data_IF_358515130844
#
_entry.id   IF_358515130844
#
_cell.length_a   1.000
_cell.length_b   1.000
_cell.length_c   1.000
_cell.angle_alpha   90.00
_cell.angle_beta   90.00
_cell.angle_gamma   90.00
#
_symmetry.space_group_name_H-M   'P 1'
#
loop_
_entity.id
_entity.type
_entity.pdbx_description
1 polymer ?
#
# COMPACT_ATOMS: atom_id res chain seq x y z
N UNK A 1 -9.82 4.39 6.89
CA UNK A 1 -11.04 4.78 5.56
C UNK A 1 -12.29 4.87 5.84
N UNK A 2 -12.83 4.09 6.46
CA UNK A 2 -14.11 4.30 6.57
C UNK A 2 -14.85 5.09 7.87
N UNK A 3 -13.74 5.13 8.62
CA UNK A 3 -13.87 6.78 9.87
C UNK A 3 -13.79 7.96 9.09
N UNK A 4 -12.73 8.21 7.82
CA UNK A 4 -12.68 9.67 7.22
C UNK A 4 -14.06 9.94 6.56
N UNK A 5 -14.97 8.95 5.41
CA UNK A 5 -16.09 9.06 4.91
C UNK A 5 -17.08 9.59 5.67
N UNK A 6 -16.91 8.60 6.60
CA UNK A 6 -18.27 9.14 8.05
C UNK A 6 -17.48 10.22 8.82
N UNK A 7 -16.96 10.48 8.95
CA UNK A 7 -16.74 12.23 9.69
C UNK A 7 -16.91 13.26 8.51
N UNK A 8 -16.40 13.00 7.15
CA UNK A 8 -16.74 14.03 6.16
C UNK A 8 -18.01 14.25 5.68
N UNK A 9 -19.13 12.72 5.88
CA UNK A 9 -19.87 12.75 5.32
C UNK A 9 -21.27 13.51 6.25
N UNK A 10 -20.71 13.12 7.64
CA UNK A 10 -21.53 13.91 8.78
C UNK A 10 -21.80 15.17 9.45
N UNK A 11 -20.14 15.49 9.42
CA UNK A 11 -19.80 17.24 9.74
C UNK A 11 -19.61 17.82 8.93
N UNK A 12 -19.63 17.35 7.22
CA UNK A 12 -19.69 18.72 6.84
C UNK A 12 -21.04 18.94 5.63
N UNK A 13 -21.25 19.47 4.59
CA UNK A 13 -21.74 19.40 3.46
C UNK A 13 -21.04 19.39 2.39
N UNK A 14 -20.39 17.98 2.50
CA UNK A 14 -19.31 17.64 1.43
C UNK A 14 -20.20 16.09 1.08
N UNK A 15 -20.79 15.50 0.29
CA UNK A 15 -20.60 14.37 -0.11
C UNK A 15 -19.52 13.55 0.25
N UNK A 16 -19.61 12.22 0.45
CA UNK A 16 -18.52 11.56 0.73
C UNK A 16 -19.30 10.14 -0.02
N UNK A 17 -18.34 9.11 -0.86
CA UNK A 17 -17.90 8.03 -1.14
C UNK A 17 -16.80 7.35 -1.18
N UNK A 18 -17.08 6.07 -0.79
CA UNK A 18 -16.01 4.84 -1.17
C UNK A 18 -16.21 3.40 -1.32
N UNK A 19 -15.25 2.72 -1.55
CA UNK A 19 -14.93 1.63 -2.36
C UNK A 19 -13.48 1.24 -1.91
N UNK A 20 -14.19 -0.26 -1.43
CA UNK A 20 -12.76 -1.17 -1.27
C UNK A 20 -12.35 -1.90 -1.94
N UNK A 21 -11.59 -1.56 -2.94
CA UNK A 21 -11.25 -3.33 -3.94
C UNK A 21 -10.05 -4.08 -2.72
N UNK A 22 -10.89 -5.00 -2.82
CA UNK A 22 -9.20 -6.22 -2.24
C UNK A 22 -9.21 -7.28 -3.68
N UNK A 23 -7.77 -7.48 -3.24
CA UNK A 23 -7.02 -8.74 -3.82
C UNK A 23 -7.56 -10.22 -4.06
N UNK A 24 -7.84 -11.02 -4.21
CA UNK A 24 -8.07 -11.98 -4.65
C UNK A 24 -7.14 -13.17 -4.15
N UNK A 25 -6.23 -12.82 -3.59
CA UNK A 25 -5.05 -13.58 -3.13
C UNK A 25 -5.59 -13.35 -1.48
N UNK A 26 -5.46 -14.62 -0.83
CA UNK A 26 -5.88 -14.68 0.71
C UNK A 26 -4.42 -14.06 1.80
N UNK A 27 -3.60 -14.03 1.29
CA UNK A 27 -2.54 -13.19 2.08
C UNK A 27 -1.56 -12.74 0.95
N UNK A 28 -0.98 -11.88 1.83
CA UNK A 28 -0.02 -10.98 1.23
C UNK A 28 -0.39 -9.99 -0.21
N UNK A 29 -2.51 -9.80 -0.25
CA UNK A 29 -2.56 -9.11 -1.29
C UNK A 29 -2.82 -7.81 -0.83
N UNK A 30 -3.42 -6.75 -2.34
CA UNK A 30 -3.38 -5.13 -1.31
C UNK A 30 -4.85 -5.05 -1.81
N UNK A 31 -5.02 -4.35 -0.84
CA UNK A 31 -6.29 -3.94 -0.59
C UNK A 31 -6.44 -1.97 -1.41
N UNK A 32 -6.85 -1.81 -2.24
CA UNK A 32 -7.51 -0.74 -2.31
C UNK A 32 -8.53 0.58 -2.00
N UNK A 33 -8.36 1.39 -1.63
CA UNK A 33 -9.38 2.22 -1.12
C UNK A 33 -9.86 3.16 -1.72
N UNK A 34 -10.71 3.81 -2.80
CA UNK A 34 -11.31 4.71 -3.15
C UNK A 34 -11.84 5.53 -2.87
N UNK A 35 -11.43 7.10 -2.22
CA UNK A 35 -11.96 7.69 -1.73
C UNK A 35 -12.91 9.36 -2.64
N UNK A 36 -13.61 9.63 -2.29
CA UNK A 36 -14.12 10.97 -3.41
C UNK A 36 -14.95 11.23 -2.10
N UNK A 37 -14.65 13.02 -2.31
CA UNK A 37 -15.45 13.78 -1.37
C UNK A 37 -15.25 15.08 -2.83
N UNK A 38 -16.18 15.62 -2.18
CA UNK A 38 -16.90 16.98 -3.36
C UNK A 38 -18.28 17.51 -2.74
N UNK A 39 -18.29 18.69 -2.68
CA UNK A 39 -19.48 19.73 -2.89
C UNK A 39 -20.91 19.68 -3.94
N UNK A 40 -20.85 18.64 -4.69
CA UNK A 40 -21.42 17.88 -5.23
C UNK A 40 -21.79 16.44 -5.30
N UNK A 41 -23.24 16.07 -6.03
CA UNK A 41 -23.33 14.89 -5.67
C UNK A 41 -23.14 13.98 -6.11
N UNK A 42 -22.12 12.91 -5.74
CA UNK A 42 -21.43 11.69 -6.32
C UNK A 42 -22.35 10.73 -6.78
N UNK A 43 -22.19 10.73 -8.21
CA UNK A 43 -22.47 9.53 -9.01
C UNK A 43 -21.75 8.72 -9.89
N UNK A 44 -20.70 8.65 -9.45
CA UNK A 44 -19.35 7.82 -10.03
C UNK A 44 -19.12 6.48 -9.73
N UNK A 45 -20.10 5.56 -10.57
CA UNK A 45 -19.78 3.75 -10.13
C UNK A 45 -18.82 3.30 -10.56
N UNK A 46 -17.76 3.55 -10.96
CA UNK A 46 -16.03 3.29 -11.25
C UNK A 46 -15.14 3.94 -10.15
N UNK A 47 -14.28 3.17 -9.82
CA UNK A 47 -13.09 3.22 -9.68
C UNK A 47 -12.22 4.59 -9.51
N UNK A 48 -11.49 5.11 -8.78
CA UNK A 48 -10.54 5.93 -8.81
C UNK A 48 -9.61 5.65 -9.86
N UNK A 49 -9.59 6.32 -10.96
CA UNK A 49 -8.11 6.09 -11.66
C UNK A 49 -7.25 7.76 -12.21
N UNK A 50 -7.75 8.64 -11.74
CA UNK A 50 -6.76 10.14 -11.70
C UNK A 50 -7.08 10.40 -9.85
N UNK A 51 -6.04 10.65 -9.05
CA UNK A 51 -6.67 10.62 -7.45
C UNK A 51 -5.41 12.02 -7.42
N UNK A 52 -5.83 12.71 -6.51
CA UNK A 52 -5.16 13.86 -5.73
C UNK A 52 -4.39 13.56 -4.68
N UNK A 53 -4.15 12.69 -3.83
CA UNK A 53 -3.81 12.18 -3.10
C UNK A 53 -3.65 10.32 -3.13
N UNK A 54 -2.80 10.14 -2.56
CA UNK A 54 -2.06 8.78 -2.10
C UNK A 54 -1.73 8.22 -1.46
N UNK A 55 -1.86 7.20 -0.60
CA UNK A 55 -1.58 7.01 0.73
C UNK A 55 -0.66 5.49 0.73
N UNK A 56 0.44 4.65 0.92
CA UNK A 56 1.17 3.68 0.91
C UNK A 56 0.75 3.48 2.20
N UNK A 57 0.23 2.35 2.49
CA UNK A 57 0.54 2.09 3.81
C UNK A 57 1.54 1.20 4.93
N UNK A 58 2.10 0.36 3.05
CA UNK A 58 3.08 -0.60 3.28
C UNK A 58 4.64 -0.28 2.70
N UNK A 59 5.48 -0.02 2.89
CA UNK A 59 6.78 -0.08 2.37
C UNK A 59 7.09 -1.32 0.82
N UNK A 60 6.97 -2.08 1.10
CA UNK A 60 6.77 -3.35 0.53
C UNK A 60 6.09 -2.96 -0.54
N UNK A 61 5.08 -1.99 -0.91
CA UNK A 61 3.86 -2.48 -2.19
C UNK A 61 4.83 -1.13 -2.82
N UNK A 62 5.57 -0.18 -2.82
CA UNK A 62 6.78 0.32 -3.69
C UNK A 62 7.37 -0.56 -4.82
N UNK A 63 7.46 -1.92 -4.13
CA UNK A 63 8.44 -2.89 -5.19
C UNK A 63 7.72 -3.50 -5.85
N UNK A 64 6.03 -4.21 -5.48
CA UNK A 64 5.58 -4.97 -5.82
C UNK A 64 4.51 -3.92 -7.38
N UNK A 65 4.14 -2.90 -6.58
CA UNK A 65 3.05 -2.59 -7.26
C UNK A 65 3.35 -0.98 -7.64
N UNK A 66 2.65 -0.65 -8.82
CA UNK A 66 3.02 1.03 -8.76
C UNK A 66 1.83 1.28 -8.70
N UNK A 67 2.22 2.23 -6.61
CA UNK A 67 1.65 2.88 -6.13
C UNK A 67 1.39 4.15 -6.53
N UNK A 68 1.94 4.86 -7.68
CA UNK A 68 2.18 6.22 -8.00
C UNK A 68 0.96 6.22 -9.64
N UNK A 69 0.26 5.39 -9.91
CA UNK A 69 -0.47 5.21 -10.95
C UNK A 69 -1.80 6.02 -11.06
N UNK A 70 -2.00 6.51 -11.79
CA UNK A 70 -3.56 7.57 -11.69
C UNK A 70 -2.94 9.06 -10.37
N UNK A 71 -1.98 9.19 -10.11
CA UNK A 71 -1.44 9.66 -9.08
C UNK A 71 -1.69 11.69 -10.25
N UNK A 72 -2.20 12.13 -9.69
CA UNK A 72 -1.96 13.62 -10.63
C UNK A 72 -0.42 14.53 -10.95
N UNK A 73 -0.22 15.16 -11.65
CA UNK A 73 0.76 15.93 -11.72
C UNK A 73 0.66 17.11 -10.44
N UNK A 74 0.92 17.82 -9.64
CA UNK A 74 1.54 18.21 -8.49
C UNK A 74 0.57 17.70 -7.69
N UNK A 75 0.08 16.62 -7.30
CA UNK A 75 -0.76 15.73 -6.56
C UNK A 75 0.04 15.17 -5.27
N UNK A 76 -0.17 14.95 -3.90
CA UNK A 76 0.53 14.10 -2.56
C UNK A 76 0.37 13.14 -2.43
N UNK A 77 1.85 12.76 -2.26
CA UNK A 77 2.11 11.42 -1.93
C UNK A 77 2.69 10.60 -0.46
N UNK A 78 1.61 10.09 0.26
CA UNK A 78 2.51 9.79 1.97
C UNK A 78 2.44 8.21 1.45
N UNK A 79 4.43 8.10 1.72
CA UNK A 79 4.39 6.68 2.48
C UNK A 79 4.41 6.45 3.68
N UNK A 80 4.03 5.62 4.41
CA UNK A 80 4.58 4.69 6.01
C UNK A 80 5.36 4.16 5.74
N UNK A 81 6.55 4.82 6.22
CA UNK A 81 8.27 4.03 6.08
C UNK A 81 9.01 3.88 7.08
N UNK A 82 9.84 3.22 7.13
CA UNK A 82 11.15 3.49 8.55
C UNK A 82 12.16 4.33 8.00
N UNK A 83 12.37 3.84 6.30
CA UNK A 83 13.41 4.88 6.14
C UNK A 83 13.62 5.96 6.15
N UNK A 84 14.92 6.56 6.37
CA UNK A 84 15.10 7.97 6.41
C UNK A 84 15.24 8.32 4.80
N UNK A 85 15.33 9.91 5.46
CA UNK A 85 14.92 10.79 3.83
C UNK A 85 16.42 9.90 2.92
N UNK A 86 17.76 9.95 3.82
CA UNK A 86 18.78 9.45 2.90
C UNK A 86 18.20 7.91 2.11
N UNK A 87 18.33 7.25 3.50
CA UNK A 87 17.96 5.47 2.86
C UNK A 87 16.57 5.57 1.21
N UNK A 88 15.98 6.94 1.58
CA UNK A 88 14.95 7.10 0.31
C UNK A 88 15.66 7.05 -1.16
N UNK A 89 16.70 7.91 -1.03
CA UNK A 89 17.94 7.37 -2.18
C UNK A 89 17.81 6.12 -2.84
N UNK A 90 18.54 5.35 -1.88
CA UNK A 90 18.87 4.09 -2.32
C UNK A 90 17.87 3.15 -2.97
N UNK A 91 16.89 3.47 -1.52
CA UNK A 91 15.63 1.92 -1.24
C UNK A 91 14.22 2.51 -2.49
N UNK A 92 14.00 3.56 -2.48
CA UNK A 92 12.91 4.09 -3.71
C UNK A 92 13.18 3.40 -5.28
N UNK A 93 12.36 2.50 -5.63
CA UNK A 93 12.71 1.94 -7.57
C UNK A 93 12.99 3.29 -7.72
N UNK A 94 13.82 3.11 -9.17
CA UNK A 94 14.10 4.36 -9.79
C UNK A 94 12.88 5.04 -10.72
N UNK A 95 11.60 4.23 -11.28
CA UNK A 95 10.92 4.41 -11.69
C UNK A 95 9.97 5.39 -10.79
N UNK A 96 9.73 4.79 -9.60
CA UNK A 96 9.16 5.83 -8.99
C UNK A 96 9.52 7.41 -8.18
N UNK A 97 10.80 6.72 -8.50
CA UNK A 97 11.82 8.24 -8.31
C UNK A 97 11.43 9.34 -9.51
N UNK A 98 11.32 8.95 -10.80
CA UNK A 98 11.27 9.77 -11.75
C UNK A 98 9.62 10.07 -12.04
N UNK A 99 8.63 9.35 -11.55
CA UNK A 99 7.43 9.87 -11.75
C UNK A 99 6.99 11.15 -10.74
N UNK A 100 7.72 10.52 -9.58
CA UNK A 100 7.55 11.90 -8.54
C UNK A 100 8.12 12.99 -9.29
N UNK A 101 9.29 13.70 -9.55
CA UNK A 101 9.97 14.27 -10.07
C UNK A 101 9.21 15.06 -11.41
N UNK A 102 8.79 13.92 -12.19
CA UNK A 102 8.46 14.02 -13.39
C UNK A 102 7.07 15.05 -13.17
N UNK A 103 6.02 14.50 -12.60
CA UNK A 103 5.10 15.09 -11.88
C UNK A 103 4.55 15.86 -10.75
N UNK A 104 6.05 16.52 -10.57
CA UNK A 104 6.18 17.17 -9.40
C UNK A 104 4.81 16.85 -8.38
N UNK A 105 5.67 15.37 -7.69
CA UNK A 105 4.44 15.16 -6.47
C UNK A 105 5.15 15.52 -5.14
N UNK A 106 3.95 16.08 -4.11
CA UNK A 106 4.26 16.19 -3.24
C UNK A 106 4.76 15.80 -2.04
N UNK A 107 5.54 14.59 -2.10
CA UNK A 107 6.24 13.96 -1.47
C UNK A 107 6.20 14.20 0.12
N UNK A 108 5.73 12.96 0.78
CA UNK A 108 5.57 12.85 2.40
C UNK A 108 6.14 11.66 3.24
N UNK A 109 6.60 11.52 3.76
CA UNK A 109 6.76 9.87 4.61
C UNK A 109 6.67 10.25 6.29
N UNK A 110 6.41 8.75 6.78
CA UNK A 110 5.90 8.97 8.02
C UNK A 110 6.11 7.52 8.57
N UNK A 111 6.54 7.17 9.85
CA UNK A 111 7.30 6.16 10.61
C UNK A 111 6.13 5.66 11.55
N UNK A 112 4.60 5.37 10.85
CA UNK A 112 3.18 5.30 11.75
C UNK A 112 3.63 3.76 12.73
N UNK A 113 4.30 3.01 12.43
CA UNK A 113 5.11 1.75 12.73
C UNK A 113 5.73 2.20 14.13
N UNK A 114 6.46 2.47 13.86
CA UNK A 114 7.07 2.96 15.47
C UNK A 114 6.17 3.97 16.42
N UNK A 115 6.01 4.94 16.15
CA UNK A 115 4.78 5.61 16.70
C UNK A 115 3.51 4.56 17.24
N UNK A 116 3.23 3.48 16.51
CA UNK A 116 2.23 2.67 16.83
C UNK A 116 3.03 2.12 18.43
N UNK A 117 4.13 1.58 17.98
CA UNK A 117 4.89 0.75 18.80
C UNK A 117 5.22 1.52 20.65
N UNK A 118 5.86 2.46 20.50
CA UNK A 118 6.05 3.50 21.42
C UNK A 118 4.44 4.02 22.24
N UNK A 119 3.32 4.12 21.74
CA UNK A 119 2.11 4.36 21.89
C UNK A 119 1.42 3.13 22.94
N UNK A 120 2.08 1.76 22.16
CA UNK A 120 1.60 0.39 22.94
C UNK A 120 0.65 -0.03 21.91
N UNK A 121 0.25 0.75 20.89
CA UNK A 121 -0.57 0.07 20.21
C UNK A 121 -0.38 -1.43 19.02
N UNK A 122 0.91 -1.51 18.98
CA UNK A 122 1.49 -2.33 18.47
C UNK A 122 1.92 -2.50 16.83
N UNK A 123 1.22 -2.94 15.87
CA UNK A 123 1.13 -2.74 14.48
C UNK A 123 -0.43 -1.87 13.96
N UNK A 124 -1.12 -1.37 15.07
CA UNK A 124 -2.29 -0.18 15.09
C UNK A 124 -2.38 0.92 14.12
N UNK A 125 -1.91 1.35 12.91
CA UNK A 125 -1.34 2.41 11.85
C UNK A 125 -2.68 3.20 12.26
N UNK A 126 -3.81 2.95 12.12
CA UNK A 126 -4.94 3.40 11.37
C UNK A 126 -5.28 4.84 11.61
N UNK A 127 -5.05 4.85 13.20
CA UNK A 127 -5.53 6.34 13.31
C UNK A 127 -4.20 7.52 12.89
N UNK A 128 -3.03 6.84 13.12
CA UNK A 128 -2.10 7.87 12.66
C UNK A 128 -2.01 7.73 11.30
N UNK A 129 -2.48 7.05 10.56
CA UNK A 129 -2.48 6.95 9.07
C UNK A 129 -3.59 8.36 8.54
N UNK A 130 -4.86 8.24 9.13
CA UNK A 130 -5.99 8.88 9.05
C UNK A 130 -5.58 10.24 10.03
N UNK A 131 -5.19 10.99 10.55
CA UNK A 131 -4.60 11.89 11.02
C UNK A 131 -3.82 12.66 9.97
N UNK A 132 -2.74 11.84 9.69
CA UNK A 132 -1.98 12.37 8.58
C UNK A 132 -2.57 12.50 7.06
N UNK A 133 -3.37 11.78 6.92
CA UNK A 133 -4.50 12.19 5.61
C UNK A 133 -5.12 13.52 5.47
N UNK A 134 -5.68 13.95 6.94
CA UNK A 134 -6.46 14.87 7.16
C UNK A 134 -5.65 15.99 6.77
N UNK A 135 -4.76 16.21 7.69
CA UNK A 135 -3.31 17.36 7.78
C UNK A 135 -3.51 17.31 6.47
N UNK A 136 -2.63 16.35 5.58
CA UNK A 136 -2.39 16.64 4.10
C UNK A 136 -3.18 16.56 3.11
N UNK A 137 -4.49 16.44 2.92
CA UNK A 137 -5.40 16.08 2.14
C UNK A 137 -6.16 17.69 2.13
N UNK A 138 -6.16 17.89 3.36
CA UNK A 138 -6.49 19.35 3.42
C UNK A 138 -8.04 19.59 3.43
N UNK A 139 -9.05 18.69 3.67
CA UNK A 139 -10.65 18.51 2.84
C UNK A 139 -11.26 19.02 3.94
N UNK A 140 -10.92 19.31 5.30
CA UNK A 140 -11.80 20.22 6.24
C UNK A 140 -10.13 20.60 7.33
N UNK A 141 -10.46 21.54 8.28
CA UNK A 141 -9.85 22.46 8.80
C UNK A 141 -8.97 21.24 9.76
N UNK A 142 -7.71 21.33 10.44
CA UNK A 142 -6.82 20.02 11.09
C UNK A 142 -7.30 19.78 12.29
N UNK A 143 -7.46 21.28 12.96
CA UNK A 143 -8.29 20.93 14.38
C UNK A 143 -9.80 20.43 14.49
N UNK A 144 -10.08 20.61 13.36
CA UNK A 144 -11.92 20.03 13.32
C UNK A 144 -11.69 18.59 13.23
N UNK A 145 -10.89 18.26 12.33
CA UNK A 145 -10.73 17.06 12.13
C UNK A 145 -10.13 16.18 12.78
N UNK A 146 -9.22 16.88 13.47
CA UNK A 146 -8.55 15.87 14.95
C UNK A 146 -9.34 15.57 16.25
N UNK A 147 -10.56 16.75 16.53
CA UNK A 147 -11.66 16.62 17.03
C UNK A 147 -12.62 15.84 16.64
N UNK A 148 -13.24 15.47 15.44
CA UNK A 148 -14.24 14.65 14.82
C UNK A 148 -13.10 13.25 15.28
N UNK A 149 -11.83 12.68 14.92
CA UNK A 149 -11.46 11.82 15.02
C UNK A 149 -11.23 11.64 16.69
N UNK A 150 -11.08 12.09 17.10
CA UNK A 150 -11.04 12.03 18.72
C UNK A 150 -12.64 11.47 19.08
N UNK A 151 -13.34 12.23 18.68
CA UNK A 151 -14.78 11.71 19.31
C UNK A 151 -15.15 10.26 18.60
N UNK A 152 -14.61 9.97 17.44
CA UNK A 152 -15.12 8.72 16.73
C UNK A 152 -14.00 7.44 17.46
N UNK A 153 -13.05 8.01 18.09
CA UNK A 153 -12.41 6.94 19.21
C UNK A 153 -13.00 6.64 19.77
N UNK A 154 -13.55 7.72 21.05
CA UNK A 154 -14.34 7.24 22.16
C UNK A 154 -15.98 6.57 21.40
N UNK A 155 -16.50 6.94 20.85
CA UNK A 155 -17.43 6.14 20.30
C UNK A 155 -16.95 4.55 19.68
N UNK A 156 -16.26 4.14 19.14
CA UNK A 156 -15.69 3.05 18.80
C UNK A 156 -15.03 2.18 19.84
N UNK A 157 -13.98 2.75 20.68
CA UNK A 157 -13.06 2.10 21.36
C UNK A 157 -13.42 2.38 23.15
N UNK A 158 -14.73 3.67 23.08
CA UNK A 158 -14.73 3.76 24.61
C UNK A 158 -15.20 2.46 25.70
N UNK A 159 -15.96 1.44 25.07
CA UNK A 159 -16.20 0.39 25.60
C UNK A 159 -15.05 -0.63 25.99
N UNK A 160 -13.99 -0.61 25.39
CA UNK A 160 -12.60 -1.37 25.62
C UNK A 160 -11.74 -0.93 27.02
N UNK A 161 -12.31 0.68 27.19
CA UNK A 161 -11.50 1.23 28.37
C UNK A 161 -11.01 2.51 28.02
N UNK A 162 -10.59 3.57 28.77
CA UNK A 162 -10.12 4.74 28.69
C UNK A 162 -8.33 4.60 28.44
N UNK A 163 -7.99 3.54 28.94
CA UNK A 163 -6.72 3.65 28.42
C UNK A 163 -6.31 3.12 26.81
N UNK A 164 -7.03 2.26 26.47
CA UNK A 164 -7.69 2.67 24.48
C UNK A 164 -7.72 3.42 23.62
N UNK A 165 -8.99 4.68 24.32
CA UNK A 165 -8.93 5.46 23.71
C UNK A 165 -7.78 6.68 24.32
N UNK A 166 -7.02 6.77 25.10
CA UNK A 166 -6.14 7.24 25.26
C UNK A 166 -4.76 7.50 24.31
N UNK A 167 -4.44 5.93 24.28
CA UNK A 167 -3.61 5.60 23.21
C UNK A 167 -3.79 6.08 21.63
N UNK A 168 -5.00 5.70 21.62
CA UNK A 168 -5.63 6.07 19.88
C UNK A 168 -5.48 7.37 19.89
N UNK A 169 -5.88 8.23 20.94
CA UNK A 169 -5.83 10.15 20.95
C UNK A 169 -4.44 10.49 20.71
N UNK A 170 -3.72 9.82 21.55
CA UNK A 170 -1.69 9.89 21.43
C UNK A 170 -1.67 9.73 19.98
N UNK A 171 -1.95 8.43 19.37
CA UNK A 171 -1.65 7.95 18.17
C UNK A 171 -2.37 9.16 16.59
N UNK A 172 -3.52 10.54 17.37
CA UNK A 172 -3.98 11.59 16.32
C UNK A 172 -3.02 12.24 16.33
N UNK A 173 -2.55 12.51 17.75
CA UNK A 173 -1.18 13.86 17.46
C UNK A 173 -0.45 13.24 17.02
N UNK A 174 0.46 12.28 17.31
CA UNK A 174 1.80 12.34 16.72
C UNK A 174 1.64 12.01 15.29
N UNK A 175 0.31 11.42 14.53
CA UNK A 175 0.23 10.91 13.84
C UNK A 175 0.42 12.59 12.56
N UNK A 176 0.02 13.57 13.19
CA UNK A 176 -0.35 14.60 13.21
C UNK A 176 1.35 15.68 12.73
N UNK A 177 2.09 15.50 13.74
CA UNK A 177 2.82 15.62 14.39
C UNK A 177 4.36 15.17 13.53
N UNK A 178 4.31 14.00 13.11
CA UNK A 178 5.56 12.84 13.17
C UNK A 178 5.10 13.26 10.80
N UNK A 179 4.32 13.48 10.54
CA UNK A 179 4.53 14.04 8.97
C UNK A 179 6.18 14.81 8.35
N UNK A 180 6.75 14.29 7.87
CA UNK A 180 8.29 14.55 7.40
C UNK A 180 7.77 15.02 5.25
N UNK A 181 8.44 16.52 4.96
CA UNK A 181 8.92 16.59 3.73
C UNK A 181 9.65 15.77 2.97
N UNK A 182 9.38 15.61 2.19
CA UNK A 182 10.74 15.15 1.82
C UNK A 182 10.96 16.13 0.52
N UNK A 183 12.37 16.68 -0.03
CA UNK A 183 12.81 17.61 -0.85
C UNK A 183 13.41 16.83 -1.73
N UNK A 184 12.09 16.42 -3.22
CA UNK A 184 12.62 15.74 -4.21
C UNK A 184 13.89 16.61 -5.07
N UNK A 185 14.99 15.35 -4.90
CA UNK A 185 16.22 15.81 -5.65
C UNK A 185 16.04 16.24 -6.94
N UNK A 186 16.71 17.26 -7.43
CA UNK A 186 16.57 17.06 -9.21
C UNK A 186 17.04 15.80 -9.85
N UNK A 187 17.94 15.00 -9.21
CA UNK A 187 18.83 13.65 -10.19
C UNK A 187 17.21 12.96 -9.94
N UNK A 188 16.46 12.98 -9.63
CA UNK A 188 15.37 11.73 -9.31
C UNK A 188 14.51 11.57 -10.88
N UNK A 189 14.44 12.84 -11.32
CA UNK A 189 14.16 12.40 -12.72
C UNK A 189 14.95 11.85 -14.41
N UNK A 190 16.23 11.95 -13.71
CA UNK A 190 16.83 10.62 -14.34
C UNK A 190 17.28 9.42 -13.49
N UNK A 191 16.65 8.90 -12.78
CA UNK A 191 17.05 7.77 -11.90
C UNK A 191 17.21 6.80 -12.58
N UNK A 192 18.13 5.64 -11.92
CA UNK A 192 18.32 4.09 -12.78
C UNK A 192 18.42 3.47 -11.90
N UNK A 193 17.84 2.34 -12.05
CA UNK A 193 17.72 1.06 -11.13
C UNK A 193 19.03 0.88 -11.14
N UNK A 194 19.58 0.35 -10.30
CA UNK A 194 20.97 -1.19 -10.26
C UNK A 194 20.65 -2.07 -10.65
N UNK A 195 21.82 -2.38 -11.53
CA UNK A 195 21.59 -3.93 -12.05
C UNK A 195 21.12 -4.99 -10.87
N UNK A 196 19.91 -5.58 -10.84
CA UNK A 196 19.37 -6.49 -9.87
C UNK A 196 19.99 -7.84 -10.68
N UNK A 197 21.01 -8.65 -10.39
CA UNK A 197 21.08 -10.11 -11.23
C UNK A 197 19.93 -10.68 -10.25
N UNK A 198 19.50 -10.96 -11.54
CA UNK A 198 17.91 -12.01 -12.11
C UNK A 198 18.57 -13.35 -11.83
N UNK A 199 18.38 -13.81 -10.37
CA UNK A 199 18.56 -15.36 -10.30
C UNK A 199 18.16 -16.26 -11.18
N UNK A 200 16.56 -16.01 -11.87
CA UNK A 200 16.31 -17.34 -13.32
C UNK A 200 15.77 -16.28 -14.07
N UNK A 201 15.87 -16.63 -15.39
CA UNK A 201 15.18 -16.37 -16.69
C UNK A 201 14.40 -17.04 -16.59
N UNK A 202 12.92 -16.31 -16.57
CA UNK A 202 11.64 -16.45 -16.33
C UNK A 202 10.91 -16.42 -17.77
N UNK A 203 10.22 -17.56 -17.76
CA UNK A 203 9.58 -18.16 -19.54
C UNK A 203 9.05 -16.33 -19.78
N UNK A 204 8.64 -16.81 -21.12
CA UNK A 204 7.84 -15.30 -21.54
C UNK A 204 6.46 -15.92 -21.34
N UNK A 205 5.68 -16.03 -20.86
CA UNK A 205 4.38 -16.34 -20.52
C UNK A 205 4.64 -15.63 -18.98
N UNK A 206 5.54 -15.72 -18.06
CA UNK A 206 5.66 -14.94 -16.79
C UNK A 206 5.92 -13.43 -17.03
N UNK A 207 6.54 -13.16 -18.17
CA UNK A 207 6.95 -11.89 -17.86
C UNK A 207 6.06 -11.14 -18.66
N UNK A 208 5.06 -11.92 -19.52
CA UNK A 208 4.31 -10.96 -20.59
C UNK A 208 2.80 -11.14 -20.31
N UNK A 209 2.53 -12.09 -18.89
CA UNK A 209 1.12 -12.09 -18.45
C UNK A 209 1.27 -12.00 -16.57
N UNK A 210 2.10 -12.81 -16.19
CA UNK A 210 1.81 -13.67 -15.27
C UNK A 210 2.51 -12.09 -13.84
N UNK A 211 3.37 -11.47 -14.41
CA UNK A 211 4.15 -10.82 -13.74
C UNK A 211 3.33 -9.22 -13.71
N UNK A 212 2.89 -8.62 -14.76
CA UNK A 212 1.69 -7.58 -14.84
C UNK A 212 0.55 -7.98 -14.05
N UNK A 213 -0.38 -9.08 -14.46
CA UNK A 213 -1.36 -9.51 -13.45
C UNK A 213 -0.97 -9.50 -11.91
N UNK A 214 0.19 -9.70 -11.48
CA UNK A 214 0.75 -9.90 -10.48
C UNK A 214 1.01 -8.28 -9.72
N UNK A 215 1.18 -7.07 -10.61
CA UNK A 215 0.93 -6.23 -10.07
C UNK A 215 -0.26 -4.85 -10.47
N UNK A 216 -1.24 -5.95 -10.75
CA UNK A 216 -2.74 -5.19 -10.83
C UNK A 216 -2.54 -4.73 -12.07
N UNK A 217 -1.86 -5.05 -12.59
CA UNK A 217 -1.49 -3.96 -14.67
C UNK A 217 -2.20 -4.81 -15.71
N UNK A 218 -2.71 -5.91 -15.21
CA UNK A 218 -3.74 -6.73 -16.31
C UNK A 218 -4.59 -6.24 -17.29
N UNK A 219 -5.06 -5.05 -16.74
CA UNK A 219 -5.95 -4.22 -17.59
C UNK A 219 -5.20 -3.71 -18.52
N UNK A 220 -3.78 -3.27 -18.52
CA UNK A 220 -3.02 -2.43 -19.68
C UNK A 220 -2.75 -3.69 -20.91
N UNK A 221 -3.13 -4.61 -20.41
CA UNK A 221 -2.79 -5.63 -21.25
C UNK A 221 -3.30 -6.10 -23.07
N UNK A 222 -2.80 -5.69 -24.16
CA UNK A 222 -3.67 -5.88 -25.37
C UNK A 222 -4.38 -7.94 -25.34
N UNK A 223 -5.49 -8.04 -26.09
CA UNK A 223 -5.70 -8.85 -26.41
C UNK A 223 -5.04 -10.17 -27.11
N UNK A 224 -4.23 -9.14 -27.78
CA UNK A 224 -3.14 -10.18 -28.61
C UNK A 224 -1.98 -10.32 -27.74
N UNK A 225 -1.98 -10.28 -26.47
CA UNK A 225 -0.34 -10.75 -25.70
C UNK A 225 -1.13 -11.64 -24.91
N UNK A 226 -2.84 -11.98 -24.99
CA UNK A 226 -3.19 -13.34 -24.05
C UNK A 226 -3.64 -14.39 -25.86
N UNK A 227 -4.05 -14.35 -26.59
CA UNK A 227 -3.62 -14.75 -27.65
C UNK A 227 -2.12 -15.48 -28.17
N UNK A 228 -1.26 -14.53 -28.31
CA UNK A 228 0.59 -14.82 -28.21
C UNK A 228 0.65 -16.03 -27.31
N UNK A 229 0.09 -16.44 -26.34
CA UNK A 229 0.56 -17.02 -25.47
C UNK A 229 -0.77 -18.16 -25.40
N UNK A 230 -1.80 -18.58 -26.04
CA UNK A 230 -2.48 -19.65 -26.25
C UNK A 230 -3.47 -19.64 -25.78
N UNK A 231 -3.87 -18.58 -24.99
CA UNK A 231 -4.62 -18.59 -24.10
C UNK A 231 -7.01 -18.18 -24.40
N UNK A 232 -6.92 -18.40 -25.73
CA UNK A 232 -8.31 -18.51 -25.97
C UNK A 232 -9.11 -19.07 -25.94
N UNK A 233 -8.57 -20.58 -25.29
CA UNK A 233 -9.41 -21.22 -24.69
C UNK A 233 -9.42 -21.33 -23.10
N UNK A 234 -8.87 -20.06 -22.64
CA UNK A 234 -8.73 -20.77 -21.02
C UNK A 234 -7.55 -21.41 -20.71
N UNK A 235 -6.75 -21.77 -21.16
CA UNK A 235 -5.60 -22.20 -21.02
C UNK A 235 -4.86 -21.60 -20.01
N UNK A 236 -4.06 -21.82 -19.18
CA UNK A 236 -3.19 -21.11 -18.36
C UNK A 236 -1.95 -22.09 -17.84
N UNK A 237 -0.78 -21.23 -17.86
CA UNK A 237 0.92 -21.92 -17.64
C UNK A 237 0.29 -22.54 -16.40
N UNK A 238 1.09 -24.13 -16.17
CA UNK A 238 0.98 -24.67 -14.68
C UNK A 238 2.58 -24.04 -13.73
N UNK A 239 2.56 -24.49 -12.78
CA UNK A 239 3.56 -23.73 -12.32
C UNK A 239 4.32 -22.98 -11.91
N UNK A 240 3.65 -21.71 -12.47
CA UNK A 240 3.83 -19.76 -12.44
C UNK A 240 3.79 -19.77 -10.90
N UNK A 241 3.29 -20.89 -9.53
CA UNK A 241 3.44 -20.59 -8.67
C UNK A 241 5.56 -20.18 -8.22
N UNK A 242 6.05 -20.41 -8.70
CA UNK A 242 7.26 -20.43 -8.15
C UNK A 242 7.84 -19.53 -9.04
N UNK A 243 7.41 -18.67 -9.52
CA UNK A 243 7.99 -17.36 -9.74
C UNK A 243 7.43 -16.42 -9.25
N UNK A 244 6.54 -16.83 -8.09
CA UNK A 244 5.89 -15.66 -7.38
C UNK A 244 6.33 -15.75 -5.91
N UNK A 245 6.92 -14.61 -5.42
CA UNK A 245 7.39 -14.53 -4.32
C UNK A 245 6.51 -13.78 -3.36
N UNK A 246 5.26 -14.02 -2.72
CA UNK A 246 5.05 -12.95 -1.49
C UNK A 246 5.42 -12.83 -0.80
N UNK A 247 6.88 -12.90 -0.15
CA UNK A 247 7.31 -12.49 1.20
C UNK A 247 6.36 -12.29 2.30
N UNK A 248 5.77 -13.14 2.68
CA UNK A 248 4.74 -12.93 3.54
C UNK A 248 4.94 -13.36 5.44
N UNK A 249 5.90 -14.60 5.18
CA UNK A 249 6.62 -15.00 6.26
C UNK A 249 7.80 -14.32 6.54
N UNK A 250 8.51 -13.95 7.68
CA UNK A 250 9.42 -13.18 7.98
C UNK A 250 10.71 -14.14 8.16
N UNK A 251 10.25 -15.55 8.78
CA UNK A 251 11.35 -16.53 8.95
C UNK A 251 10.39 -17.80 8.16
N UNK A 252 11.41 -18.55 7.10
CA UNK A 252 10.75 -19.76 6.86
C UNK A 252 11.87 -20.59 6.83
N UNK A 253 11.46 -22.29 6.97
CA UNK A 253 12.20 -23.37 6.94
C UNK A 253 13.19 -23.59 6.19
N UNK A 254 14.32 -23.93 6.28
CA UNK A 254 15.21 -24.05 4.61
C UNK A 254 15.64 -25.57 5.22
N UNK A 255 15.70 -26.41 4.12
CA UNK A 255 15.82 -27.68 4.16
C UNK A 255 17.33 -28.27 3.57
N UNK A 256 18.11 -28.54 3.97
CA UNK A 256 19.65 -28.40 4.29
C UNK A 256 19.82 -30.23 3.71
N UNK A 257 20.16 -30.21 2.25
CA UNK A 257 20.86 -31.60 1.48
C UNK A 257 21.33 -32.79 2.42
N UNK A 258 22.40 -31.61 2.56
CA UNK A 258 23.83 -32.74 3.45
C UNK A 258 23.30 -33.68 4.49
N UNK A 259 22.04 -32.93 5.44
CA UNK A 259 21.77 -33.61 6.46
C UNK A 259 20.43 -34.43 6.29
N UNK A 260 19.90 -34.35 5.15
CA UNK A 260 18.31 -34.90 4.70
C UNK A 260 18.90 -36.72 4.71
N UNK A 261 17.91 -37.29 5.58
CA UNK A 261 18.06 -38.92 5.93
C UNK A 261 16.79 -39.72 4.71
N UNK A 262 16.05 -38.73 4.12
CA UNK A 262 15.03 -38.68 3.40
C UNK A 262 13.82 -39.73 3.93
N UNK A 263 13.64 -39.24 5.32
CA UNK A 263 12.77 -40.03 6.25
C UNK A 263 11.19 -39.38 5.69
N UNK A 264 11.09 -38.43 5.32
CA UNK A 264 10.25 -37.80 4.77
C UNK A 264 8.96 -37.26 5.82
N UNK A 265 9.68 -37.08 7.24
CA UNK A 265 9.21 -36.73 8.20
C UNK A 265 8.16 -35.47 8.09
N UNK A 266 9.03 -33.95 7.69
CA UNK A 266 8.92 -32.81 7.08
C UNK A 266 7.42 -32.78 6.56
N UNK A 267 7.42 -33.59 5.10
CA UNK A 267 6.34 -33.72 4.33
C UNK A 267 5.32 -33.98 5.91
N UNK A 268 4.91 -34.83 6.14
CA UNK A 268 3.86 -35.43 6.86
C UNK A 268 3.81 -34.57 8.25
N UNK A 269 4.27 -33.64 8.58
CA UNK A 269 4.17 -32.41 10.03
C UNK A 269 4.04 -31.43 8.97
N UNK A 270 4.03 -31.24 8.06
CA UNK A 270 3.31 -29.79 6.76
C UNK A 270 2.06 -29.73 6.63
N UNK A 271 1.40 -28.99 7.39
CA UNK A 271 -0.15 -28.92 6.73
C UNK A 271 -0.86 -28.82 5.54
N UNK A 272 0.22 -28.13 4.63
CA UNK A 272 0.03 -28.21 3.47
C UNK A 272 0.90 -29.47 2.62
N UNK A 273 1.21 -30.34 2.75
CA UNK A 273 1.98 -31.94 2.55
C UNK A 273 2.94 -31.11 1.26
N UNK A 274 3.36 -30.08 1.56
CA UNK A 274 4.65 -29.27 0.36
C UNK A 274 6.11 -30.44 0.72
#
# INVERSE_FOLDING_TARGET
>A
NKSAIKIIGDHTDMYAQGYFSYDSKKSGGITVSHLRFGKKPIKSPYLIDKADFVACHNQSYVYKYNVLDGLKANGTFLLNTIWTPEELEEKLPAEMKRTIAEKNIKFYTLNAVKIAQEIGLGGRINMIMQAAFFKLANIIPVDEAVAYLKQAVVTSYGKKGEKVVNMNNAAIDAGIEAIVKIEVPATWANAVDAEVATTKEAPAFIKDIVEPMNRQEGFGLPVSTFVKHGMEDGTFMAGTAAYEKRGIAINVPEWIPENCIQCNQCSVVCPHAA
#
